data_IF_011489935283
#
_entry.id   IF_011489935283
#
_cell.length_a   1.000
_cell.length_b   1.000
_cell.length_c   1.000
_cell.angle_alpha   90.00
_cell.angle_beta   90.00
_cell.angle_gamma   90.00
#
_symmetry.space_group_name_H-M   'P 1'
#
loop_
_entity.id
_entity.type
_entity.pdbx_description
1 polymer ?
#
# COMPACT_ATOMS: atom_id res chain seq x y z
N UNK A 1 -38.33 -26.08 13.50
CA UNK A 1 -38.35 -27.59 12.66
C UNK A 1 -36.52 -27.20 12.02
N UNK A 2 -36.06 -28.08 12.72
CA UNK A 2 -34.66 -28.11 11.75
C UNK A 2 -34.09 -28.82 10.50
N UNK A 3 -33.71 -28.01 9.57
CA UNK A 3 -34.07 -28.21 8.19
C UNK A 3 -33.03 -29.61 7.76
N UNK A 4 -33.63 -30.95 7.84
CA UNK A 4 -33.35 -32.14 7.60
C UNK A 4 -32.55 -31.77 6.20
N UNK A 5 -32.93 -31.42 5.27
CA UNK A 5 -32.24 -31.25 4.09
C UNK A 5 -30.24 -30.15 4.17
N UNK A 6 -30.46 -29.40 5.03
CA UNK A 6 -29.39 -28.84 5.74
C UNK A 6 -28.50 -29.47 6.07
N UNK A 7 -29.00 -30.58 7.26
CA UNK A 7 -28.26 -31.60 8.16
C UNK A 7 -27.78 -32.72 6.97
N UNK A 8 -28.15 -32.80 6.41
CA UNK A 8 -27.54 -34.26 5.25
C UNK A 8 -26.48 -33.52 4.49
N UNK A 9 -26.65 -32.58 4.42
CA UNK A 9 -25.62 -31.69 3.17
C UNK A 9 -24.01 -31.48 4.52
N UNK A 10 -24.50 -31.05 5.46
CA UNK A 10 -23.23 -31.02 6.33
C UNK A 10 -22.88 -32.70 6.90
N UNK A 11 -23.48 -33.47 6.78
CA UNK A 11 -23.24 -34.74 7.18
C UNK A 11 -22.17 -35.80 5.85
N UNK A 12 -22.21 -35.38 4.87
CA UNK A 12 -21.50 -35.79 3.70
C UNK A 12 -19.89 -35.24 4.22
N UNK A 13 -19.98 -34.16 4.77
CA UNK A 13 -18.60 -33.25 5.20
C UNK A 13 -17.96 -34.23 6.30
N UNK A 14 -18.18 -34.93 7.20
CA UNK A 14 -17.92 -35.56 7.90
C UNK A 14 -17.98 -37.47 7.36
N UNK A 15 -18.14 -37.30 6.17
CA UNK A 15 -17.77 -38.66 5.04
C UNK A 15 -18.69 -39.76 5.09
N UNK A 16 -19.70 -39.24 5.41
CA UNK A 16 -21.37 -39.91 4.84
C UNK A 16 -21.41 -40.00 3.49
N UNK A 17 -22.04 -41.02 3.25
CA UNK A 17 -23.22 -40.91 1.86
C UNK A 17 -23.93 -40.32 2.03
N UNK A 18 -25.02 -39.65 0.75
CA UNK A 18 -26.03 -39.21 0.95
C UNK A 18 -27.04 -40.37 1.55
N UNK A 19 -26.99 -41.75 1.47
CA UNK A 19 -28.25 -42.74 1.62
C UNK A 19 -27.70 -42.72 3.80
N UNK A 20 -26.34 -42.58 3.52
CA UNK A 20 -26.05 -43.28 5.10
C UNK A 20 -26.51 -41.35 5.93
N UNK A 21 -26.47 -40.55 5.26
CA UNK A 21 -26.70 -39.36 5.81
C UNK A 21 -28.41 -39.32 6.30
N UNK A 22 -29.18 -39.76 5.23
CA UNK A 22 -30.66 -39.59 5.31
C UNK A 22 -30.67 -40.90 6.33
N UNK A 23 -30.51 -41.78 6.30
CA UNK A 23 -31.20 -42.84 7.33
C UNK A 23 -29.97 -42.53 8.56
N UNK A 24 -29.09 -41.81 8.77
CA UNK A 24 -28.92 -41.90 10.30
C UNK A 24 -29.80 -40.05 10.40
N UNK A 25 -30.21 -39.37 9.74
CA UNK A 25 -31.31 -38.11 10.35
C UNK A 25 -32.22 -38.80 10.55
N UNK A 26 -32.82 -40.12 9.74
CA UNK A 26 -34.32 -40.53 9.78
C UNK A 26 -34.32 -40.89 11.24
N UNK A 27 -33.31 -42.05 11.65
CA UNK A 27 -33.44 -42.59 12.64
C UNK A 27 -33.07 -41.63 13.93
N UNK A 28 -32.34 -40.74 14.16
CA UNK A 28 -32.10 -39.87 14.82
C UNK A 28 -33.49 -38.77 15.34
N UNK A 29 -34.34 -38.59 14.42
CA UNK A 29 -35.48 -38.10 14.44
C UNK A 29 -36.43 -38.87 14.84
N UNK A 30 -36.63 -40.11 14.70
CA UNK A 30 -37.75 -41.08 14.86
C UNK A 30 -37.51 -42.00 15.82
N UNK A 31 -35.86 -42.34 16.50
CA UNK A 31 -35.49 -43.24 17.53
C UNK A 31 -35.41 -44.71 16.94
N UNK A 32 -35.35 -45.47 18.06
CA UNK A 32 -35.66 -47.00 17.33
C UNK A 32 -36.75 -47.72 16.62
N UNK A 33 -36.67 -47.75 14.93
CA UNK A 33 -37.48 -48.37 14.24
C UNK A 33 -36.68 -49.36 13.75
N UNK A 34 -37.59 -50.28 12.80
CA UNK A 34 -37.74 -51.49 12.46
C UNK A 34 -36.93 -50.81 10.73
N UNK A 35 -35.48 -51.61 10.31
CA UNK A 35 -35.34 -51.81 8.83
C UNK A 35 -36.44 -51.45 8.44
N UNK A 36 -37.87 -51.83 7.49
CA UNK A 36 -38.92 -51.28 7.12
C UNK A 36 -39.47 -50.17 7.06
N UNK A 37 -39.54 -49.64 8.25
CA UNK A 37 -39.93 -47.97 8.82
C UNK A 37 -39.19 -47.05 8.58
N UNK A 38 -37.80 -47.37 8.93
CA UNK A 38 -36.56 -46.85 8.47
C UNK A 38 -36.43 -46.65 6.62
N UNK A 39 -36.69 -47.55 6.19
CA UNK A 39 -37.19 -47.33 4.37
C UNK A 39 -38.06 -46.37 3.89
N UNK A 40 -39.19 -46.28 4.99
CA UNK A 40 -40.15 -44.97 4.89
C UNK A 40 -39.80 -43.84 4.75
N UNK A 41 -39.52 -43.60 6.01
CA UNK A 41 -38.73 -42.55 7.17
C UNK A 41 -38.00 -41.63 6.47
N UNK A 42 -36.73 -42.92 5.78
CA UNK A 42 -35.69 -42.16 5.14
C UNK A 42 -35.71 -41.95 3.56
N UNK A 43 -36.92 -42.56 3.02
CA UNK A 43 -37.12 -42.51 1.55
C UNK A 43 -35.79 -42.89 0.90
N UNK A 44 -35.62 -44.20 1.42
CA UNK A 44 -34.43 -45.10 0.36
C UNK A 44 -34.72 -46.14 0.18
N UNK A 45 -34.69 -46.91 -1.04
CA UNK A 45 -35.17 -48.18 -1.23
C UNK A 45 -35.19 -49.45 -0.76
N UNK A 46 -36.29 -50.31 -0.28
CA UNK A 46 -36.14 -50.93 0.50
C UNK A 46 -34.77 -51.80 -0.05
N UNK A 47 -34.38 -52.02 -0.80
CA UNK A 47 -32.92 -52.90 -1.08
C UNK A 47 -31.84 -52.18 -0.77
N UNK A 48 -31.59 -51.30 -0.55
CA UNK A 48 -30.49 -50.20 -0.25
C UNK A 48 -30.10 -50.24 1.32
N UNK A 49 -31.27 -50.56 2.14
CA UNK A 49 -31.45 -50.60 4.03
C UNK A 49 -30.49 -50.97 4.51
N UNK A 50 -30.65 -52.39 4.15
CA UNK A 50 -29.61 -52.91 4.61
C UNK A 50 -27.69 -53.01 4.51
N UNK A 51 -27.46 -52.79 3.37
CA UNK A 51 -26.09 -52.53 3.12
C UNK A 51 -25.83 -51.22 3.29
N UNK A 52 -26.79 -50.38 3.89
CA UNK A 52 -26.38 -48.72 4.84
C UNK A 52 -26.53 -48.69 6.22
N UNK A 53 -26.90 -49.31 6.82
CA UNK A 53 -26.93 -49.72 8.15
C UNK A 53 -25.91 -50.53 8.07
N UNK A 54 -25.66 -51.53 7.84
CA UNK A 54 -24.20 -52.06 7.48
C UNK A 54 -23.09 -51.27 7.50
N UNK A 55 -23.17 -50.49 7.40
CA UNK A 55 -21.96 -49.44 6.47
C UNK A 55 -21.66 -48.09 7.81
N UNK A 56 -23.53 -47.96 8.67
CA UNK A 56 -23.45 -46.97 9.47
C UNK A 56 -22.91 -47.97 10.71
N UNK A 57 -23.16 -48.85 10.93
CA UNK A 57 -23.14 -49.71 12.28
C UNK A 57 -21.45 -49.64 12.40
N UNK A 58 -20.60 -50.49 10.92
CA UNK A 58 -19.12 -50.07 11.01
C UNK A 58 -18.84 -48.93 11.60
N UNK A 59 -19.36 -47.52 10.73
CA UNK A 59 -18.76 -46.58 11.54
C UNK A 59 -19.48 -45.94 12.87
N UNK A 60 -19.81 -46.82 13.26
CA UNK A 60 -20.25 -47.09 14.65
C UNK A 60 -21.42 -45.83 15.15
N UNK A 61 -22.30 -45.65 14.24
CA UNK A 61 -23.09 -44.40 14.41
C UNK A 61 -24.40 -44.88 14.22
N UNK A 62 -25.07 -46.23 14.43
CA UNK A 62 -26.17 -47.04 14.90
C UNK A 62 -26.18 -48.71 15.21
N UNK A 63 -26.79 -48.90 16.40
CA UNK A 63 -26.77 -50.61 16.44
C UNK A 63 -27.89 -51.10 16.25
N UNK A 64 -27.51 -52.12 15.72
CA UNK A 64 -28.70 -52.92 15.13
C UNK A 64 -29.13 -54.16 16.21
N UNK A 65 -30.24 -54.33 16.44
CA UNK A 65 -30.48 -55.84 17.19
C UNK A 65 -30.71 -56.76 16.25
N UNK A 66 -30.77 -57.79 16.96
CA UNK A 66 -30.51 -59.37 16.08
C UNK A 66 -32.00 -59.85 16.54
N UNK A 67 -33.62 -59.14 16.91
CA UNK A 67 -34.52 -59.10 16.98
C UNK A 67 -35.17 -59.68 15.74
N UNK A 68 -36.67 -60.31 16.14
CA UNK A 68 -37.18 -60.44 14.73
C UNK A 68 -39.16 -59.55 15.12
N UNK A 69 -38.73 -58.44 14.50
CA UNK A 69 -38.44 -57.72 13.97
C UNK A 69 -36.65 -57.19 14.11
N UNK A 70 -35.86 -57.00 13.04
CA UNK A 70 -34.63 -55.99 13.06
C UNK A 70 -34.98 -54.87 13.40
N UNK A 71 -34.36 -54.23 14.59
CA UNK A 71 -34.29 -52.61 15.08
C UNK A 71 -33.27 -52.22 15.10
N UNK A 72 -33.19 -51.11 14.15
CA UNK A 72 -31.75 -49.99 13.98
C UNK A 72 -31.84 -48.55 15.08
N UNK A 73 -31.16 -48.53 15.97
CA UNK A 73 -30.98 -47.26 16.70
C UNK A 73 -29.95 -46.28 16.55
N UNK A 74 -29.90 -44.78 15.91
CA UNK A 74 -29.11 -44.07 16.09
C UNK A 74 -28.19 -44.23 17.20
N UNK A 75 -26.69 -43.55 17.33
CA UNK A 75 -26.08 -43.60 18.15
C UNK A 75 -26.47 -41.73 18.80
N UNK A 76 -26.26 -41.44 19.77
CA UNK A 76 -26.32 -39.79 19.97
C UNK A 76 -24.88 -39.44 19.41
N UNK A 77 -25.78 -38.07 18.44
CA UNK A 77 -24.74 -37.57 17.85
C UNK A 77 -23.22 -36.78 18.22
N UNK A 78 -23.14 -36.25 19.48
CA UNK A 78 -22.13 -36.42 20.44
C UNK A 78 -21.15 -37.45 20.74
N UNK A 79 -21.82 -39.21 20.82
CA UNK A 79 -20.85 -40.22 21.03
C UNK A 79 -20.44 -40.58 19.71
N UNK A 80 -21.19 -40.45 18.82
CA UNK A 80 -20.68 -40.97 17.22
C UNK A 80 -20.02 -40.11 16.10
N UNK A 81 -19.37 -39.08 16.91
CA UNK A 81 -18.74 -37.81 15.94
C UNK A 81 -17.48 -37.73 16.80
N UNK A 82 -17.57 -37.98 18.36
CA UNK A 82 -16.54 -37.16 18.73
C UNK A 82 -15.31 -38.13 18.41
N UNK A 83 -15.15 -39.21 18.34
CA UNK A 83 -13.92 -40.19 17.70
C UNK A 83 -13.69 -39.20 16.43
N UNK A 84 -14.30 -39.32 15.44
CA UNK A 84 -13.98 -38.65 13.63
C UNK A 84 -13.44 -37.42 14.62
N UNK A 85 -14.34 -36.11 14.88
CA UNK A 85 -13.57 -35.13 15.65
C UNK A 85 -11.94 -35.15 16.24
N UNK A 86 -11.96 -35.87 16.76
CA UNK A 86 -10.88 -36.43 17.34
C UNK A 86 -9.47 -36.78 16.71
N UNK A 87 -9.77 -37.86 15.70
CA UNK A 87 -9.14 -38.06 14.73
C UNK A 87 -8.60 -36.88 13.98
N UNK A 88 -9.25 -36.27 13.60
CA UNK A 88 -9.26 -35.33 12.41
C UNK A 88 -8.41 -34.03 13.16
N UNK A 89 -8.86 -33.53 14.19
CA UNK A 89 -7.53 -32.91 15.20
C UNK A 89 -6.35 -33.02 15.13
N UNK A 90 -6.26 -34.83 15.67
CA UNK A 90 -4.77 -35.75 15.84
C UNK A 90 -3.92 -35.63 14.72
N UNK A 91 -4.73 -35.63 13.59
CA UNK A 91 -4.17 -35.32 12.10
C UNK A 91 -3.75 -33.92 11.85
N UNK A 92 -4.22 -32.90 12.13
CA UNK A 92 -4.05 -31.66 12.24
C UNK A 92 -2.95 -31.63 12.99
N UNK A 93 -2.71 -31.59 14.13
CA UNK A 93 -1.20 -31.33 15.24
C UNK A 93 -0.39 -32.23 14.61
N UNK A 94 -0.81 -33.81 13.93
CA UNK A 94 0.45 -34.57 13.40
C UNK A 94 1.12 -33.40 12.59
N UNK A 95 0.48 -32.99 11.36
CA UNK A 95 0.96 -32.04 10.26
C UNK A 95 1.60 -30.92 11.37
N UNK A 96 0.80 -29.99 12.42
CA UNK A 96 1.53 -29.04 12.67
C UNK A 96 3.00 -29.86 13.08
N UNK A 97 3.17 -31.03 13.70
CA UNK A 97 4.38 -31.30 14.61
C UNK A 97 5.26 -31.55 13.50
N UNK A 98 4.89 -31.97 12.57
CA UNK A 98 5.60 -32.41 11.28
C UNK A 98 6.38 -31.24 10.67
N UNK A 99 5.74 -30.13 10.18
CA UNK A 99 6.00 -28.62 9.83
C UNK A 99 7.30 -28.14 11.39
N UNK A 100 6.63 -28.34 11.97
CA UNK A 100 7.63 -27.85 13.32
C UNK A 100 9.17 -29.06 13.37
N UNK A 101 8.89 -30.28 12.81
CA UNK A 101 10.48 -30.97 12.43
C UNK A 101 10.72 -30.70 11.54
N UNK A 102 10.00 -30.24 10.25
CA UNK A 102 10.73 -29.85 9.38
C UNK A 102 11.41 -28.51 9.01
N UNK A 103 11.04 -27.40 10.30
CA UNK A 103 11.68 -26.15 10.46
C UNK A 103 12.61 -26.46 11.10
N UNK A 104 12.83 -27.13 12.27
CA UNK A 104 14.26 -27.92 12.95
C UNK A 104 15.40 -28.01 11.91
N UNK A 105 15.15 -29.24 10.95
CA UNK A 105 15.70 -29.43 9.98
C UNK A 105 16.25 -28.62 8.88
N UNK A 106 15.84 -27.76 8.51
CA UNK A 106 15.95 -26.81 7.57
C UNK A 106 16.98 -25.46 8.85
N UNK A 107 16.64 -25.81 9.71
CA UNK A 107 17.60 -24.55 10.85
C UNK A 107 19.11 -25.38 10.83
N UNK A 108 18.83 -26.57 11.18
CA UNK A 108 19.85 -27.19 11.53
C UNK A 108 20.67 -27.76 10.38
N UNK A 109 20.06 -28.02 8.95
CA UNK A 109 20.93 -27.72 7.69
C UNK A 109 21.48 -26.39 7.54
N UNK A 110 21.07 -25.14 7.72
CA UNK A 110 21.38 -24.15 7.77
C UNK A 110 22.70 -23.79 8.29
N UNK A 111 22.81 -24.17 9.33
CA UNK A 111 23.93 -24.59 10.45
C UNK A 111 25.31 -24.85 9.70
N UNK A 112 24.74 -26.23 9.28
CA UNK A 112 25.84 -26.85 8.75
C UNK A 112 26.86 -26.69 7.57
N UNK A 113 25.84 -25.86 6.21
CA UNK A 113 25.82 -25.66 5.05
C UNK A 113 26.82 -24.13 5.34
N UNK A 114 28.01 -23.89 5.36
CA UNK A 114 28.90 -22.64 5.24
C UNK A 114 28.14 -21.61 4.06
N UNK A 115 27.49 -20.84 4.31
CA UNK A 115 27.39 -19.21 3.58
C UNK A 115 26.58 -19.48 1.91
N UNK A 116 26.72 -20.89 1.58
CA UNK A 116 26.18 -20.59 -0.12
C UNK A 116 25.16 -21.49 -0.25
N UNK A 117 23.76 -21.19 0.06
CA UNK A 117 23.12 -21.41 -1.15
C UNK A 117 21.41 -21.13 -0.83
N UNK A 118 21.29 -20.25 -1.68
CA UNK A 118 19.71 -19.22 -1.94
C UNK A 118 19.72 -18.04 -0.86
N UNK A 119 20.52 -17.01 -0.75
CA UNK A 119 20.95 -15.86 0.03
C UNK A 119 19.68 -14.78 -0.05
N UNK A 120 18.65 -15.16 -1.20
CA UNK A 120 17.21 -14.32 -1.01
C UNK A 120 16.01 -15.44 -1.36
N UNK A 121 14.81 -14.67 -0.99
CA UNK A 121 13.58 -15.81 -0.72
C UNK A 121 13.13 -15.20 -2.69
N UNK A 122 12.82 -15.82 -3.56
CA UNK A 122 12.04 -15.39 -4.79
C UNK A 122 10.56 -15.79 -4.33
N UNK A 123 9.77 -14.85 -4.70
CA UNK A 123 8.42 -15.09 -4.49
C UNK A 123 7.80 -14.95 -5.72
N UNK A 124 6.61 -15.63 -6.19
CA UNK A 124 5.92 -15.45 -7.25
C UNK A 124 5.03 -14.09 -7.42
N UNK A 125 4.95 -13.88 -8.24
CA UNK A 125 4.08 -12.42 -9.05
C UNK A 125 2.49 -12.12 -7.82
N UNK A 126 2.28 -13.61 -7.77
CA UNK A 126 0.63 -14.20 -7.11
C UNK A 126 1.15 -13.50 -5.58
N UNK A 127 2.34 -13.98 -4.67
CA UNK A 127 2.60 -14.14 -3.74
C UNK A 127 2.93 -12.53 -2.87
N UNK A 128 3.56 -11.56 -3.99
CA UNK A 128 4.18 -10.58 -3.40
C UNK A 128 3.23 -9.71 -2.60
N UNK A 129 2.04 -9.22 -2.91
CA UNK A 129 0.79 -8.70 -2.17
C UNK A 129 1.06 -9.15 -0.42
N UNK A 130 0.67 -10.41 -0.54
CA UNK A 130 0.20 -10.73 0.85
C UNK A 130 1.92 -10.82 1.60
N UNK A 131 3.03 -11.08 0.79
CA UNK A 131 4.26 -10.88 1.53
C UNK A 131 4.56 -9.47 2.19
N UNK A 132 4.57 -8.52 1.09
CA UNK A 132 4.60 -7.24 1.33
C UNK A 132 3.13 -6.72 2.30
N UNK A 133 2.25 -7.62 2.43
CA UNK A 133 1.52 -6.93 3.63
C UNK A 133 1.89 -7.43 5.36
N UNK A 134 2.60 -8.95 4.93
CA UNK A 134 3.17 -9.37 5.84
C UNK A 134 4.59 -8.27 6.41
N UNK A 135 5.47 -8.07 5.64
CA UNK A 135 7.01 -7.71 6.25
C UNK A 135 6.02 -5.89 6.77
N UNK A 136 4.96 -5.28 6.00
CA UNK A 136 4.95 -3.97 6.67
C UNK A 136 4.37 -4.41 8.01
N UNK A 137 3.74 -5.56 8.20
CA UNK A 137 2.83 -5.36 9.50
C UNK A 137 4.09 -6.26 10.34
N UNK A 138 5.00 -6.83 10.12
CA UNK A 138 6.36 -7.76 10.96
C UNK A 138 7.10 -6.54 11.22
N UNK A 139 7.07 -5.35 10.93
CA UNK A 139 8.00 -4.43 10.73
C UNK A 139 7.76 -3.47 12.09
N UNK A 140 9.10 -3.16 13.00
CA UNK A 140 9.66 -2.70 14.36
C UNK A 140 9.90 -1.14 14.61
N UNK A 141 10.56 -0.70 13.36
CA UNK A 141 11.64 0.62 13.78
C UNK A 141 11.04 1.54 12.63
N UNK A 142 11.18 0.65 11.26
CA UNK A 142 10.77 1.80 9.80
C UNK A 142 10.95 1.05 8.96
N UNK A 143 10.20 2.02 8.34
CA UNK A 143 9.81 1.11 6.90
C UNK A 143 10.06 2.53 5.32
N UNK A 144 11.26 2.19 4.95
CA UNK A 144 11.76 2.90 3.35
C UNK A 144 11.36 2.62 2.20
N UNK A 145 10.57 2.99 1.31
CA UNK A 145 10.03 2.51 0.14
C UNK A 145 10.58 3.11 -1.04
N UNK A 146 10.88 2.85 -1.92
CA UNK A 146 11.05 3.61 -3.05
C UNK A 146 10.02 3.07 -4.11
N UNK A 147 9.47 3.44 -4.46
CA UNK A 147 8.11 2.78 -5.50
C UNK A 147 7.96 3.80 -7.31
N UNK A 148 8.04 2.75 -8.41
CA UNK A 148 7.39 3.39 -9.36
C UNK A 148 5.84 3.68 -9.79
N UNK A 149 5.11 3.67 -10.46
CA UNK A 149 3.65 4.01 -10.58
C UNK A 149 3.44 2.41 -9.72
N UNK A 150 3.50 1.18 -10.66
CA UNK A 150 3.19 0.27 -10.32
C UNK A 150 3.58 -0.33 -8.46
N UNK A 151 4.28 -0.52 -8.48
CA UNK A 151 4.56 -0.11 -6.55
C UNK A 151 4.16 0.31 -5.98
N UNK A 152 3.76 1.48 -6.27
CA UNK A 152 2.80 2.71 -5.36
C UNK A 152 1.36 1.56 -5.64
N UNK A 153 0.69 1.22 -6.85
CA UNK A 153 -0.60 0.72 -6.55
C UNK A 153 -0.61 -0.98 -5.56
N UNK A 154 0.58 -1.94 -5.36
CA UNK A 154 0.66 -2.70 -4.70
C UNK A 154 0.64 -2.23 -3.23
N UNK A 155 1.37 -0.84 -2.81
CA UNK A 155 1.44 -0.22 -1.34
C UNK A 155 -0.01 -0.06 -1.36
N UNK A 156 -0.79 1.31 -2.05
CA UNK A 156 -1.78 1.47 -1.70
C UNK A 156 -3.11 0.11 -1.24
N UNK A 157 -2.83 -1.11 -1.73
CA UNK A 157 -3.58 -2.20 -1.10
C UNK A 157 -3.31 -2.32 -0.16
N UNK A 158 -2.02 -2.02 0.67
CA UNK A 158 -1.61 -2.48 1.59
C UNK A 158 -2.37 -0.93 3.17
N UNK A 159 -2.83 -0.37 2.76
CA UNK A 159 -3.47 0.61 3.57
C UNK A 159 -3.47 0.49 4.83
N UNK A 160 -4.20 -0.93 5.39
CA UNK A 160 -4.47 -0.98 6.81
C UNK A 160 -3.33 -1.45 7.09
N UNK A 161 -2.64 -2.09 6.68
CA UNK A 161 -1.51 -2.61 7.40
C UNK A 161 -0.22 -0.83 7.68
N UNK A 162 -0.33 -0.09 7.04
CA UNK A 162 0.50 1.01 7.05
C UNK A 162 -0.36 1.84 8.04
N UNK A 163 -1.62 2.03 8.50
CA UNK A 163 -1.85 2.38 9.53
C UNK A 163 -1.79 1.41 11.10
N UNK A 164 -1.76 0.27 10.80
CA UNK A 164 -1.45 -0.36 11.65
C UNK A 164 0.17 -0.46 12.51
N UNK A 165 1.01 0.03 11.31
CA UNK A 165 2.44 0.23 11.74
C UNK A 165 2.42 1.86 12.35
N UNK A 166 1.80 2.86 11.45
CA UNK A 166 1.64 4.14 11.73
C UNK A 166 1.15 4.33 13.57
N UNK A 167 0.60 3.54 13.51
CA UNK A 167 -0.41 3.91 15.33
C UNK A 167 0.28 2.97 16.36
N UNK A 168 1.70 2.35 15.97
CA UNK A 168 2.98 2.43 16.70
C UNK A 168 3.56 3.20 16.52
N UNK A 169 3.60 4.13 15.98
CA UNK A 169 4.91 5.06 15.59
C UNK A 169 5.81 4.68 15.01
N UNK A 170 6.05 3.92 13.92
CA UNK A 170 6.83 3.63 13.25
C UNK A 170 7.00 4.70 12.08
N UNK A 171 8.41 5.11 11.52
CA UNK A 171 8.80 6.06 11.16
C UNK A 171 8.50 5.53 9.33
N UNK A 172 7.60 6.06 8.36
CA UNK A 172 7.32 5.13 7.41
C UNK A 172 7.82 6.34 6.04
N UNK A 173 8.63 6.19 5.11
CA UNK A 173 9.10 7.40 4.33
C UNK A 173 9.06 6.77 2.75
N UNK A 174 8.46 7.21 1.79
CA UNK A 174 7.85 6.98 0.46
C UNK A 174 8.62 7.96 -0.52
N UNK A 175 9.05 7.26 -1.57
CA UNK A 175 9.74 7.88 -2.30
C UNK A 175 9.24 7.42 -4.05
N UNK A 176 8.41 8.52 -4.28
CA UNK A 176 7.35 8.22 -5.97
C UNK A 176 7.50 8.79 -6.91
N UNK A 177 7.81 8.88 -7.59
CA UNK A 177 8.00 9.94 -9.11
C UNK A 177 6.68 10.69 -9.10
N UNK A 178 7.13 12.12 -9.62
CA UNK A 178 6.31 13.38 -9.49
C UNK A 178 5.00 12.92 -10.32
N UNK A 179 5.07 12.14 -11.31
CA UNK A 179 3.91 11.78 -12.25
C UNK A 179 2.70 11.18 -11.46
N UNK A 180 2.96 10.52 -10.08
CA UNK A 180 2.18 9.77 -9.13
C UNK A 180 1.55 10.82 -8.19
N UNK A 181 1.86 11.87 -8.13
CA UNK A 181 1.40 13.09 -7.31
C UNK A 181 -0.10 13.36 -8.14
N UNK A 182 -1.25 12.89 -6.73
CA UNK A 182 -2.55 13.36 -7.43
C UNK A 182 -3.52 12.20 -7.62
N UNK A 183 -2.66 10.95 -7.69
CA UNK A 183 -2.88 9.66 -8.02
C UNK A 183 -4.26 9.12 -7.55
N UNK A 184 -5.16 8.15 -7.70
CA UNK A 184 -5.58 7.20 -6.76
C UNK A 184 -4.95 6.50 -6.03
N UNK A 185 -3.84 5.55 -6.59
CA UNK A 185 -2.90 5.36 -5.32
C UNK A 185 -2.02 6.29 -4.44
N UNK A 186 -2.13 7.19 -4.94
CA UNK A 186 -1.54 8.09 -3.84
C UNK A 186 -1.98 8.63 -2.66
N UNK A 187 -3.51 8.82 -3.23
CA UNK A 187 -4.57 9.26 -1.90
C UNK A 187 -4.52 8.18 -1.01
N UNK A 188 -4.55 6.91 -1.36
CA UNK A 188 -4.76 5.67 -0.41
C UNK A 188 -3.38 5.45 0.68
N UNK A 189 -2.76 6.33 0.16
CA UNK A 189 -1.44 6.17 1.44
C UNK A 189 -2.04 6.99 2.35
N UNK A 190 -1.67 6.52 4.19
CA UNK A 190 -2.04 8.01 4.78
C UNK A 190 -1.08 9.09 5.19
N UNK A 191 -1.59 10.35 5.37
CA UNK A 191 -1.39 11.34 5.75
C UNK A 191 -0.13 11.32 6.53
N UNK A 192 0.19 10.74 7.75
CA UNK A 192 1.05 10.16 8.48
C UNK A 192 2.55 9.82 7.68
N UNK A 193 2.45 9.16 6.37
CA UNK A 193 3.53 8.73 5.89
C UNK A 193 4.29 9.89 5.19
N UNK A 194 5.43 10.07 5.26
CA UNK A 194 6.67 11.13 5.02
C UNK A 194 6.68 10.79 3.69
N UNK A 195 6.74 11.42 2.44
CA UNK A 195 6.39 11.37 0.94
C UNK A 195 7.43 12.44 0.51
N UNK A 196 8.34 11.82 -0.56
CA UNK A 196 8.68 12.96 -1.00
C UNK A 196 8.82 12.40 -3.10
N UNK A 197 9.54 13.27 -3.48
CA UNK A 197 9.14 12.83 -5.22
C UNK A 197 10.94 12.87 -5.39
N UNK A 198 11.06 12.01 -6.61
CA UNK A 198 12.56 11.90 -7.38
C UNK A 198 12.02 10.95 -8.06
N UNK A 199 13.22 10.44 -9.38
CA UNK A 199 12.84 9.52 -10.58
C UNK A 199 13.44 8.33 -9.19
N UNK A 200 12.58 7.22 -10.08
CA UNK A 200 12.41 5.88 -9.21
C UNK A 200 13.36 4.97 -10.21
N UNK A 201 14.22 4.19 -10.01
CA UNK A 201 14.52 2.96 -11.00
C UNK A 201 14.52 1.65 -10.98
N UNK A 202 13.88 1.53 -9.47
CA UNK A 202 13.68 0.11 -8.83
C UNK A 202 12.62 0.20 -7.88
N UNK A 203 11.41 -0.71 -7.77
CA UNK A 203 10.68 -0.76 -6.44
C UNK A 203 11.40 -1.50 -5.74
N UNK A 204 11.46 -1.26 -4.49
CA UNK A 204 12.58 -1.47 -3.12
C UNK A 204 11.70 -0.65 -1.95
N UNK A 205 11.42 -1.99 -1.03
CA UNK A 205 10.98 -1.52 0.14
C UNK A 205 12.27 -2.37 1.38
N UNK A 206 12.44 -1.37 2.08
CA UNK A 206 13.35 -1.58 3.28
C UNK A 206 12.73 -1.26 4.40
N UNK A 207 12.72 -2.54 5.03
CA UNK A 207 12.57 -2.84 6.47
C UNK A 207 13.19 -2.96 7.77
N UNK A 208 13.47 -1.87 8.54
CA UNK A 208 13.95 -2.10 10.08
C UNK A 208 15.61 -2.39 9.56
N UNK A 209 15.67 -1.46 8.50
CA UNK A 209 17.15 -1.57 7.96
C UNK A 209 17.82 -3.14 7.73
N UNK A 210 16.99 -3.88 8.53
CA UNK A 210 17.21 -5.37 8.42
C UNK A 210 16.58 -6.75 7.78
N UNK A 211 15.65 -6.03 6.66
CA UNK A 211 15.68 -6.72 5.38
C UNK A 211 15.06 -6.28 4.09
N UNK A 212 15.01 -6.45 2.86
CA UNK A 212 14.86 -5.73 1.89
C UNK A 212 13.67 -6.59 0.89
N UNK A 213 12.50 -5.77 0.07
CA UNK A 213 12.53 -6.78 -0.76
C UNK A 213 12.37 -5.93 -2.27
N UNK A 214 12.83 -6.47 -2.90
CA UNK A 214 12.56 -6.19 -4.30
C UNK A 214 11.77 -6.52 -4.72
N UNK A 215 11.07 -5.74 -5.76
CA UNK A 215 9.89 -5.80 -6.98
C UNK A 215 10.42 -5.76 -8.45
N UNK A 216 10.03 -6.35 -9.44
CA UNK A 216 10.31 -6.34 -10.76
C UNK A 216 8.87 -5.52 -11.23
N UNK A 217 8.84 -4.77 -11.70
CA UNK A 217 7.44 -4.44 -12.50
C UNK A 217 7.37 -5.06 -13.57
N UNK A 218 8.22 -5.70 -14.62
CA UNK A 218 7.91 -5.94 -15.93
C UNK A 218 7.09 -7.07 -15.72
N UNK A 219 8.01 -8.34 -14.55
CA UNK A 219 6.85 -9.72 -14.54
C UNK A 219 5.67 -9.88 -13.02
N UNK A 220 6.31 -8.81 -12.13
CA UNK A 220 5.57 -8.85 -10.83
C UNK A 220 6.06 -9.64 -10.10
N UNK A 221 7.52 -10.06 -9.78
CA UNK A 221 8.11 -10.54 -9.06
C UNK A 221 8.85 -10.75 -8.39
N UNK A 222 9.28 -10.89 -7.01
CA UNK A 222 9.41 -10.42 -5.87
C UNK A 222 11.02 -11.64 -5.44
N UNK A 223 11.90 -10.33 -4.91
CA UNK A 223 12.82 -10.71 -3.97
C UNK A 223 13.05 -10.54 -3.08
N UNK A 224 13.40 -11.20 -1.75
CA UNK A 224 13.57 -10.58 -0.11
C UNK A 224 15.12 -11.24 0.10
N UNK A 225 15.87 -10.31 0.53
CA UNK A 225 17.03 -10.22 1.06
C UNK A 225 17.45 -9.74 2.35
N UNK A 226 18.32 -10.37 3.11
CA UNK A 226 18.72 -9.87 4.53
C UNK A 226 19.31 -8.30 4.03
N UNK A 227 19.23 -7.53 5.00
CA UNK A 227 20.65 -6.55 5.04
C UNK A 227 21.88 -6.68 5.76
N UNK A 228 21.98 -7.96 6.01
CA UNK A 228 23.51 -8.15 6.56
C UNK A 228 23.85 -8.45 5.10
N UNK A 229 23.14 -8.64 4.39
CA UNK A 229 24.24 -8.54 2.80
C UNK A 229 24.72 -7.53 2.27
N UNK A 230 25.64 -7.08 1.28
CA UNK A 230 26.17 -6.20 0.58
C UNK A 230 24.84 -5.55 -0.02
N UNK A 231 24.40 -6.00 -0.32
CA UNK A 231 22.96 -5.35 -1.38
C UNK A 231 22.09 -5.19 -0.32
N UNK A 232 21.33 -5.02 0.41
CA UNK A 232 21.06 -4.86 1.85
C UNK A 232 21.59 -3.49 1.83
N UNK A 233 22.40 -3.53 2.77
CA UNK A 233 23.47 -2.41 3.18
C UNK A 233 23.40 -1.12 1.99
N UNK A 234 23.50 -1.59 0.50
CA UNK A 234 23.79 -0.50 -0.86
C UNK A 234 22.06 0.17 -0.65
N UNK A 235 21.07 -0.57 -0.64
CA UNK A 235 20.05 -0.54 -0.76
C UNK A 235 19.30 0.94 0.44
N UNK A 236 19.36 0.74 1.34
CA UNK A 236 19.43 1.74 2.28
C UNK A 236 20.57 2.83 2.26
N UNK A 237 21.72 2.92 1.68
CA UNK A 237 22.16 4.21 0.95
C UNK A 237 21.75 4.58 0.36
N UNK A 238 21.51 3.63 -0.63
CA UNK A 238 20.90 4.50 -2.22
C UNK A 238 19.64 5.26 -1.56
N UNK A 239 19.02 4.63 -1.09
CA UNK A 239 17.46 5.25 -0.28
C UNK A 239 17.82 6.51 0.22
N UNK A 240 19.02 6.47 1.19
CA UNK A 240 18.99 7.74 2.02
C UNK A 240 19.91 8.89 1.53
N UNK A 241 20.30 8.67 0.06
CA UNK A 241 21.21 9.82 -0.58
C UNK A 241 19.74 10.02 -1.60
N UNK A 242 19.07 9.39 -2.40
CA UNK A 242 18.24 9.81 -3.01
C UNK A 242 17.09 10.90 -1.81
N UNK A 243 16.87 10.02 -1.00
CA UNK A 243 16.04 10.99 0.23
C UNK A 243 16.51 11.93 0.25
N UNK A 244 17.72 12.36 0.94
CA UNK A 244 18.55 13.84 0.60
C UNK A 244 18.27 15.06 -0.20
N UNK A 245 18.15 13.98 -1.25
CA UNK A 245 18.45 14.48 -2.80
C UNK A 245 17.10 15.15 -3.79
N UNK A 246 15.79 14.38 -2.50
CA UNK A 246 14.20 14.53 -3.20
C UNK A 246 13.45 15.90 -2.83
N UNK A 247 12.43 15.94 -3.82
CA UNK A 247 11.99 17.36 -3.27
C UNK A 247 10.82 16.79 -2.07
N UNK A 248 10.39 17.72 -1.45
CA UNK A 248 9.31 17.88 -0.69
C UNK A 248 7.89 17.97 -1.52
N UNK A 249 6.66 16.76 -1.02
CA UNK A 249 5.94 17.71 -2.14
C UNK A 249 4.30 17.36 -1.03
N UNK A 250 4.58 18.22 0.19
CA UNK A 250 3.40 18.33 1.34
C UNK A 250 2.62 19.51 0.71
N UNK A 251 2.92 20.56 0.17
CA UNK A 251 2.14 20.99 -0.31
C UNK A 251 1.61 21.21 -2.17
N UNK A 252 2.06 20.07 -2.13
CA UNK A 252 0.93 19.60 -3.53
C UNK A 252 0.05 18.74 -3.26
N UNK A 253 -0.16 18.02 -1.98
CA UNK A 253 -0.95 17.34 -1.69
C UNK A 253 -2.40 17.14 -1.87
N UNK A 254 -2.85 18.62 -1.95
CA UNK A 254 -4.67 18.80 -2.24
C UNK A 254 -4.43 19.97 -3.49
N UNK A 255 -3.86 19.69 -4.40
CA UNK A 255 -3.86 20.11 -5.55
C UNK A 255 -4.38 19.08 -6.59
N UNK A 256 -4.41 18.79 -7.70
CA UNK A 256 -5.11 18.19 -8.83
C UNK A 256 -3.72 17.71 -9.22
N UNK A 257 -4.06 16.61 -10.08
CA UNK A 257 -2.97 15.69 -10.47
C UNK A 257 -2.41 16.51 -11.62
N UNK A 258 -3.12 17.40 -12.74
CA UNK A 258 -2.42 18.12 -13.40
C UNK A 258 -1.58 19.90 -12.94
N UNK A 259 -2.20 20.09 -11.99
CA UNK A 259 -1.74 21.06 -10.74
C UNK A 259 -0.40 20.83 -10.51
N UNK A 260 -0.55 19.76 -9.70
CA UNK A 260 1.11 19.10 -9.11
C UNK A 260 1.37 18.65 -9.69
N UNK A 261 1.94 17.99 -10.99
CA UNK A 261 2.74 18.55 -11.98
C UNK A 261 3.47 19.28 -12.56
N UNK A 262 2.26 20.21 -12.68
CA UNK A 262 3.02 21.62 -13.30
C UNK A 262 3.70 22.21 -12.37
N UNK A 263 3.22 22.40 -11.22
CA UNK A 263 4.01 22.96 -9.98
C UNK A 263 5.17 22.55 -9.73
N UNK A 264 5.32 21.03 -9.89
CA UNK A 264 7.05 20.36 -9.35
C UNK A 264 7.80 20.69 -11.06
N UNK A 265 7.38 20.62 -12.11
CA UNK A 265 7.89 20.94 -13.12
C UNK A 265 8.32 22.46 -13.00
N UNK A 266 7.80 23.44 -12.25
CA UNK A 266 8.40 25.07 -12.33
C UNK A 266 9.59 24.59 -11.44
N UNK A 267 8.97 23.99 -10.00
CA UNK A 267 10.35 23.64 -8.88
C UNK A 267 10.49 23.33 -9.70
N UNK A 268 11.39 22.34 -10.44
CA UNK A 268 12.60 21.33 -10.80
C UNK A 268 13.39 22.55 -11.82
N UNK A 269 12.83 23.08 -12.81
CA UNK A 269 13.38 24.31 -13.52
C UNK A 269 14.19 25.42 -12.89
N UNK A 270 13.24 25.85 -11.58
CA UNK A 270 13.63 27.19 -10.96
C UNK A 270 14.83 26.78 -10.16
N UNK A 271 14.64 25.47 -9.68
CA UNK A 271 15.79 25.11 -8.37
C UNK A 271 17.06 24.94 -9.49
N UNK A 272 17.06 24.51 -10.69
CA UNK A 272 18.44 23.90 -11.18
C UNK A 272 19.06 24.99 -12.36
N UNK A 273 17.94 26.02 -12.93
CA UNK A 273 18.41 26.97 -13.61
C UNK A 273 18.33 28.52 -13.22
N UNK A 274 17.20 28.68 -12.57
CA UNK A 274 16.87 30.22 -11.68
C UNK A 274 17.61 30.84 -11.57
N UNK A 275 18.65 31.05 -10.78
CA UNK A 275 19.79 31.74 -10.28
C UNK A 275 21.16 32.22 -11.52
N UNK A 276 21.14 30.94 -12.36
CA UNK A 276 22.43 31.16 -13.36
C UNK A 276 21.35 32.10 -14.56
N UNK A 277 20.13 31.80 -14.67
CA UNK A 277 19.90 32.50 -15.62
C UNK A 277 19.34 33.91 -15.07
N UNK A 278 18.80 34.44 -14.27
CA UNK A 278 18.90 35.82 -13.46
C UNK A 278 20.19 36.16 -13.65
N UNK A 279 21.37 35.52 -13.02
CA UNK A 279 22.77 36.41 -13.83
C UNK A 279 23.19 36.49 -14.70
N UNK A 280 22.83 35.77 -15.94
CA UNK A 280 22.50 35.96 -17.00
C UNK A 280 21.81 37.11 -17.58
N UNK A 281 20.94 37.08 -17.26
CA UNK A 281 19.30 38.26 -18.04
C UNK A 281 20.13 39.54 -17.62
N UNK A 282 20.49 39.25 -16.34
CA UNK A 282 21.06 40.51 -15.89
C UNK A 282 22.39 41.31 -16.79
N UNK A 283 23.37 40.70 -16.78
CA UNK A 283 24.12 40.23 -17.64
C UNK A 283 23.86 41.38 -19.11
N UNK A 284 22.73 40.67 -19.53
CA UNK A 284 22.64 40.72 -20.95
C UNK A 284 21.73 41.46 -21.73
N UNK A 285 20.31 40.75 -20.93
CA UNK A 285 19.09 41.83 -21.35
C UNK A 285 18.49 42.87 -20.43
N UNK A 286 19.02 43.11 -19.36
CA UNK A 286 18.27 43.88 -18.12
C UNK A 286 17.03 43.98 -17.72
N UNK A 287 16.43 42.52 -18.34
CA UNK A 287 14.86 42.29 -17.84
C UNK A 287 14.84 40.61 -17.55
N UNK A 288 15.50 40.62 -16.27
CA UNK A 288 14.78 39.09 -15.71
C UNK A 288 13.78 38.64 -15.61
N UNK A 289 12.41 39.29 -15.54
CA UNK A 289 11.56 38.99 -15.43
C UNK A 289 10.63 38.49 -16.34
N UNK A 290 11.14 39.15 -17.73
CA UNK A 290 10.68 38.63 -19.20
C UNK A 290 11.21 37.33 -19.59
N UNK A 291 11.94 37.40 -19.27
CA UNK A 291 13.56 36.45 -19.84
C UNK A 291 13.27 34.92 -19.12
N UNK A 292 13.10 35.19 -17.62
CA UNK A 292 12.44 33.87 -16.78
C UNK A 292 10.92 33.16 -17.40
N UNK A 293 10.22 34.06 -17.64
CA UNK A 293 8.96 33.43 -18.53
C UNK A 293 9.37 32.46 -19.57
N UNK A 294 10.16 33.48 -20.58
CA UNK A 294 10.88 32.65 -21.37
C UNK A 294 11.27 31.29 -21.34
N UNK A 295 12.22 31.32 -20.31
CA UNK A 295 12.76 29.86 -19.49
C UNK A 295 11.47 29.05 -19.50
N UNK A 296 10.06 29.25 -19.22
CA UNK A 296 9.20 28.12 -18.67
C UNK A 296 8.29 27.80 -20.00
N UNK A 297 8.55 28.81 -20.29
CA UNK A 297 7.47 28.50 -22.35
C UNK A 297 8.28 27.73 -22.85
N UNK A 298 10.22 27.70 -22.88
CA UNK A 298 10.74 27.05 -23.34
C UNK A 298 10.73 25.48 -23.33
N UNK A 299 10.18 25.35 -21.91
CA UNK A 299 9.80 23.80 -21.18
C UNK A 299 8.62 23.47 -21.22
N UNK A 300 7.72 24.22 -21.90
CA UNK A 300 5.76 24.12 -22.03
C UNK A 300 5.60 24.14 -20.86
N UNK A 301 5.69 25.25 -20.17
CA UNK A 301 4.92 25.68 -19.26
C UNK A 301 4.28 27.47 -19.18
N UNK A 302 3.21 27.21 -19.46
CA UNK A 302 1.91 28.27 -19.95
C UNK A 302 1.10 29.16 -19.22
N UNK A 303 1.94 29.53 -17.64
CA UNK A 303 1.22 30.59 -16.65
C UNK A 303 0.39 31.66 -17.87
N UNK A 304 0.37 31.84 -18.77
CA UNK A 304 -0.26 33.10 -19.36
C UNK A 304 -2.04 32.67 -19.36
N UNK A 305 -1.97 31.95 -19.43
CA UNK A 305 -3.46 31.38 -19.72
C UNK A 305 -4.27 30.78 -18.39
N UNK A 306 -3.40 31.24 -17.17
CA UNK A 306 -4.27 30.75 -15.64
C UNK A 306 -4.92 31.95 -15.15
N UNK A 307 -5.20 31.88 -13.95
CA UNK A 307 -5.84 32.61 -13.35
C UNK A 307 -4.78 33.19 -12.50
N UNK A 308 -5.04 34.04 -11.72
CA UNK A 308 -4.26 35.21 -10.57
C UNK A 308 -4.49 34.34 -9.44
N UNK A 309 -5.00 33.48 -9.21
CA UNK A 309 -5.50 32.40 -7.84
C UNK A 309 -4.44 31.18 -8.14
N UNK A 310 -5.04 30.73 -9.36
CA UNK A 310 -3.61 29.63 -10.00
C UNK A 310 -2.49 30.13 -10.47
N UNK A 311 -2.29 30.99 -10.52
CA UNK A 311 -0.59 31.28 -10.58
C UNK A 311 -0.11 31.53 -8.83
N UNK A 312 -0.85 32.04 -7.97
CA UNK A 312 -0.70 32.66 -6.36
C UNK A 312 -0.64 31.02 -5.67
N UNK A 313 -1.31 29.69 -5.96
CA UNK A 313 -1.74 28.55 -5.28
C UNK A 313 -0.36 27.92 -6.02
N UNK A 314 0.12 28.29 -7.09
CA UNK A 314 1.29 27.05 -7.59
C UNK A 314 2.74 27.74 -6.90
N UNK A 315 2.44 29.03 -6.54
CA UNK A 315 3.74 29.57 -6.37
C UNK A 315 4.00 29.63 -4.85
N UNK A 316 2.91 29.47 -4.27
CA UNK A 316 2.80 29.29 -2.67
C UNK A 316 3.38 28.06 -2.51
N UNK A 317 3.15 26.94 -3.11
CA UNK A 317 2.97 25.54 -3.14
C UNK A 317 4.49 25.42 -3.22
N UNK A 318 5.27 25.91 -4.09
CA UNK A 318 6.56 26.31 -4.53
C UNK A 318 7.48 26.89 -3.35
N UNK A 319 7.17 27.96 -3.05
CA UNK A 319 7.86 28.79 -2.21
C UNK A 319 8.21 27.74 -0.46
N UNK A 320 6.70 27.26 -0.39
CA UNK A 320 6.33 26.45 0.70
C UNK A 320 8.00 25.07 0.72
N UNK A 321 7.72 24.53 -0.38
CA UNK A 321 8.75 23.34 -0.92
C UNK A 321 10.17 23.90 -0.76
N UNK A 322 10.66 24.87 -1.42
CA UNK A 322 11.68 25.09 -1.95
C UNK A 322 12.93 26.17 -0.61
N UNK A 323 11.73 26.92 -0.08
CA UNK A 323 12.26 28.22 0.59
C UNK A 323 11.25 28.37 1.98
N UNK A 324 10.64 27.29 2.42
CA UNK A 324 9.92 27.62 3.77
C UNK A 324 8.96 28.66 3.17
N UNK A 325 8.90 29.24 2.51
CA UNK A 325 8.00 30.46 2.35
C UNK A 325 6.28 30.80 1.89
N UNK A 326 5.95 31.79 1.09
CA UNK A 326 4.77 32.18 1.28
C UNK A 326 4.30 33.09 0.19
N UNK A 327 3.21 33.27 -0.21
CA UNK A 327 2.70 34.27 -1.48
C UNK A 327 1.32 34.43 -0.49
N UNK A 328 1.25 36.14 -0.28
CA UNK A 328 0.26 36.63 -0.01
C UNK A 328 -0.31 37.89 -0.99
N UNK A 329 -1.66 37.81 -1.23
CA UNK A 329 -2.14 38.60 -2.03
C UNK A 329 -3.00 39.23 -1.48
N UNK A 330 -3.06 40.73 -1.23
CA UNK A 330 -3.37 41.36 -0.25
C UNK A 330 -4.71 42.32 -1.42
N UNK A 331 -5.68 41.85 -1.79
CA UNK A 331 -6.99 42.91 -2.87
C UNK A 331 -7.13 44.20 -2.08
N UNK A 332 -6.85 44.61 -1.13
CA UNK A 332 -7.27 46.13 -0.53
C UNK A 332 -6.30 46.72 -0.90
N UNK A 333 -4.77 46.25 -0.56
CA UNK A 333 -3.67 47.12 -1.48
C UNK A 333 -3.56 46.53 -2.40
N UNK A 334 -3.70 46.01 -3.47
CA UNK A 334 -2.87 45.38 -4.56
C UNK A 334 -1.73 45.23 -4.60
N UNK A 335 -1.40 44.31 -3.62
CA UNK A 335 -0.15 43.66 -3.45
C UNK A 335 -0.10 42.24 -3.58
N UNK A 336 1.28 41.44 -3.47
CA UNK A 336 1.53 40.64 -3.57
C UNK A 336 2.50 40.73 -3.07
N UNK A 337 2.99 40.02 -1.66
CA UNK A 337 3.93 39.58 -1.00
C UNK A 337 4.47 38.03 -1.01
N UNK A 338 5.77 38.11 -1.58
CA UNK A 338 6.32 36.98 -1.02
C UNK A 338 7.63 37.16 0.33
N UNK A 339 7.25 36.15 0.89
CA UNK A 339 8.14 35.71 1.90
C UNK A 339 8.96 34.40 1.85
N UNK A 340 10.58 34.54 2.61
CA UNK A 340 11.05 33.61 2.70
C UNK A 340 12.08 33.89 3.78
N UNK A 341 12.08 32.35 4.59
CA UNK A 341 12.80 31.78 5.89
C UNK A 341 14.34 32.22 5.90
N UNK A 342 15.00 32.49 6.64
CA UNK A 342 16.42 32.61 7.02
C UNK A 342 17.23 32.02 6.69
N UNK A 343 17.81 31.97 5.70
CA UNK A 343 18.54 30.74 5.24
C UNK A 343 18.15 28.94 4.70
N UNK A 344 16.85 29.48 4.07
CA UNK A 344 16.08 28.77 3.35
C UNK A 344 15.82 28.40 1.55
N UNK A 345 16.29 29.39 1.27
CA UNK A 345 16.87 29.49 0.12
C UNK A 345 16.19 30.73 -0.63
N UNK A 346 16.51 31.37 -2.14
CA UNK A 346 16.09 32.69 -2.59
C UNK A 346 14.65 32.80 -3.34
N UNK A 347 13.89 33.61 -2.45
CA UNK A 347 12.33 34.30 -3.48
C UNK A 347 12.50 34.68 -4.28
N UNK A 348 13.72 35.48 -4.54
CA UNK A 348 13.91 36.43 -6.23
C UNK A 348 13.22 35.73 -7.12
N UNK A 349 13.71 34.24 -7.52
CA UNK A 349 13.69 33.70 -8.93
C UNK A 349 12.20 33.66 -9.05
N UNK A 350 11.42 33.55 -7.97
CA UNK A 350 10.16 33.57 -7.78
C UNK A 350 9.11 34.81 -8.06
N UNK A 351 9.79 35.81 -7.37
CA UNK A 351 9.24 37.37 -7.51
C UNK A 351 9.36 37.91 -8.96
N UNK A 352 10.25 37.50 -9.71
CA UNK A 352 10.52 37.62 -11.40
C UNK A 352 9.83 36.68 -12.16
N UNK A 353 9.30 35.31 -11.87
CA UNK A 353 8.42 34.70 -12.62
C UNK A 353 6.71 35.33 -12.71
N UNK A 354 6.76 36.05 -11.16
CA UNK A 354 5.39 36.12 -10.71
C UNK A 354 5.24 37.68 -11.55
N UNK A 355 6.41 38.88 -11.19
CA UNK A 355 6.67 39.60 -12.11
C UNK A 355 6.20 39.82 -13.68
N UNK A 356 7.09 38.64 -14.57
CA UNK A 356 6.58 38.66 -15.66
C UNK A 356 5.17 38.04 -16.03
N UNK A 357 4.46 37.43 -15.26
CA UNK A 357 3.36 36.87 -15.45
C UNK A 357 2.03 37.99 -15.69
N UNK A 358 2.25 38.98 -14.57
CA UNK A 358 1.59 39.97 -14.53
C UNK A 358 2.17 41.04 -15.44
N UNK A 359 2.84 41.04 -16.01
CA UNK A 359 3.17 42.24 -16.85
C UNK A 359 2.53 41.41 -18.46
N UNK A 360 2.72 40.14 -18.38
CA UNK A 360 2.24 39.71 -20.05
C UNK A 360 0.76 39.82 -20.05
N UNK A 361 0.03 39.68 -18.88
CA UNK A 361 -1.45 39.86 -18.65
C UNK A 361 -1.74 41.28 -18.87
N UNK A 362 -0.80 42.18 -18.99
CA UNK A 362 -1.18 43.78 -18.71
C UNK A 362 -1.48 44.56 -17.68
N UNK A 363 -0.97 43.88 -16.55
CA UNK A 363 -0.68 44.42 -15.37
C UNK A 363 0.91 45.99 -15.07
N UNK A 364 0.53 46.95 -14.81
CA UNK A 364 1.72 47.44 -14.27
C UNK A 364 2.37 47.47 -13.03
N UNK A 365 3.67 46.79 -13.04
CA UNK A 365 4.07 46.22 -11.59
C UNK A 365 5.44 47.22 -11.13
N UNK A 366 5.24 46.91 -9.81
CA UNK A 366 6.58 48.06 -9.39
C UNK A 366 7.03 46.67 -7.89
N UNK A 367 8.00 46.41 -8.12
CA UNK A 367 8.78 45.42 -7.54
C UNK A 367 9.65 45.51 -6.20
N UNK A 368 9.10 45.89 -4.94
CA UNK A 368 10.53 46.36 -3.87
C UNK A 368 11.03 44.78 -3.36
N UNK A 369 12.70 45.09 -3.37
CA UNK A 369 12.82 43.61 -2.32
C UNK A 369 13.45 44.48 -1.35
N UNK A 370 13.52 43.71 -0.11
CA UNK A 370 14.14 44.08 1.34
C UNK A 370 14.35 42.37 1.36
N UNK A 371 15.68 42.91 2.20
CA UNK A 371 16.12 41.60 2.69
C UNK A 371 16.75 42.18 4.19
N UNK A 372 16.11 41.01 5.26
CA UNK A 372 16.38 41.79 6.44
C UNK A 372 17.15 40.71 7.29
N UNK A 373 18.24 40.36 7.78
CA UNK A 373 18.76 39.37 8.65
C UNK A 373 18.40 38.69 9.40
N UNK A 374 17.08 39.25 10.14
CA UNK A 374 16.77 38.71 11.03
C UNK A 374 15.17 38.04 10.94
N UNK A 375 14.71 38.00 9.73
CA UNK A 375 13.75 38.11 9.46
C UNK A 375 13.29 37.06 7.86
N UNK A 376 14.52 37.60 6.88
CA UNK A 376 14.84 36.59 5.81
C UNK A 376 14.35 37.66 4.44
N UNK A 377 13.89 36.81 3.77
CA UNK A 377 13.90 38.14 2.52
C UNK A 377 12.13 38.38 2.15
N UNK A 378 12.05 39.46 1.60
CA UNK A 378 10.77 39.98 1.85
C UNK A 378 10.82 40.26 0.10
N UNK A 379 9.93 39.67 -0.74
CA UNK A 379 9.66 41.00 -2.15
C UNK A 379 8.57 40.75 -1.80
N UNK A 380 7.89 42.76 -2.43
CA UNK A 380 6.35 43.08 -2.64
C UNK A 380 6.19 43.63 -3.95
N UNK A 381 5.28 42.76 -4.55
CA UNK A 381 5.13 43.48 -5.97
C UNK A 381 3.59 43.65 -5.61
N UNK A 382 3.93 45.19 -6.11
CA UNK A 382 2.18 46.08 -6.45
C UNK A 382 1.96 46.17 -7.48
N UNK A 383 1.02 46.13 -7.93
CA UNK A 383 -0.03 46.15 -8.85
C UNK A 383 -1.05 47.36 -9.21
N UNK A 384 -0.78 47.07 -10.35
CA UNK A 384 -1.61 48.47 -10.91
C UNK A 384 -2.46 47.85 -12.34
N UNK A 385 -3.64 48.03 -12.49
CA UNK A 385 -4.21 48.26 -13.87
C UNK A 385 -4.17 49.07 -14.61
N UNK A 386 -3.70 48.91 -15.81
CA UNK A 386 -4.02 50.06 -17.00
C UNK A 386 -5.25 50.90 -17.03
#
# INVERSE_FOLDING_TARGET
MVNEQALTVSLEEFGLSKYEAQAYVALISKGTISASELAYYSDLPRTKIYPTLLKLESKKLVIISKSKPIMCTAIAPEDAFDSVIHEQINKVNAMNALISNLKKASEESRKSRGSEEKRYFHISANNVLEQLRMMVEGSKSSINIMVDQWGLGLLAECKEQLLSVLRRNLEVKLLLPSTQIGSESYRAIPNEVKIRSSDIIQNCFVFDETEVLMIDDENGKGAIFSSTEVLGINQNRVFADIWRNSVKIDALADMTKNEAQEAYKIIRIINENGLTYILNSIMVSKKPDLDMLKLLEKNGIHLKNKSLDEIIEIMDAALQIMCSGHVNFDANTNNITIESKLNSGHSLPWAYVLDGCLQKQGFKTRTVYQNNQTKGEKVTIKISKN
#
